data_IF_876964001448
#
_entry.id   IF_876964001448
#
_cell.length_a   1.000
_cell.length_b   1.000
_cell.length_c   1.000
_cell.angle_alpha   90.00
_cell.angle_beta   90.00
_cell.angle_gamma   90.00
#
_symmetry.space_group_name_H-M   'P 1'
#
loop_
_entity.id
_entity.type
_entity.pdbx_description
1 polymer ?
#
# COMPACT_ATOMS: atom_id res chain seq x y z
N UNK A 1 -8.56 -35.52 50.71
CA UNK A 1 -8.47 -34.12 50.70
C UNK A 1 -7.80 -33.94 49.14
N UNK A 2 -6.50 -34.47 48.51
CA UNK A 2 -6.10 -34.26 47.63
C UNK A 2 -6.54 -34.85 45.96
N UNK A 3 -7.37 -35.66 45.95
CA UNK A 3 -8.22 -36.00 44.88
C UNK A 3 -9.64 -34.32 44.50
N UNK A 4 -10.15 -34.05 45.25
CA UNK A 4 -10.62 -32.96 45.77
C UNK A 4 -10.24 -31.75 44.70
N UNK A 5 -9.13 -30.84 45.09
CA UNK A 5 -8.05 -30.38 44.52
C UNK A 5 -8.25 -30.32 43.19
N UNK A 6 -7.26 -31.27 43.24
CA UNK A 6 -6.95 -31.86 41.60
C UNK A 6 -8.36 -31.70 40.26
N UNK A 7 -9.59 -31.70 40.82
CA UNK A 7 -11.11 -31.62 40.06
C UNK A 7 -11.74 -30.17 39.92
N UNK A 8 -11.22 -29.34 40.91
CA UNK A 8 -11.34 -28.08 41.19
C UNK A 8 -10.72 -27.50 40.14
N UNK A 9 -9.33 -27.67 40.09
CA UNK A 9 -8.16 -26.84 39.38
C UNK A 9 -8.45 -27.31 37.79
N UNK A 10 -8.69 -28.22 37.35
CA UNK A 10 -9.60 -28.79 35.86
C UNK A 10 -11.01 -28.41 35.57
N UNK A 11 -11.90 -28.03 36.36
CA UNK A 11 -12.93 -27.94 35.96
C UNK A 11 -12.68 -25.88 35.59
N UNK A 12 -12.14 -25.62 36.76
CA UNK A 12 -11.33 -24.18 36.53
C UNK A 12 -10.39 -23.79 34.92
N UNK A 13 -9.51 -24.83 34.97
CA UNK A 13 -8.94 -24.70 33.24
C UNK A 13 -9.94 -24.92 32.42
N UNK A 14 -10.63 -25.75 32.50
CA UNK A 14 -11.57 -26.15 31.54
C UNK A 14 -12.74 -24.81 31.04
N UNK A 15 -13.23 -24.27 31.97
CA UNK A 15 -13.64 -22.81 32.41
C UNK A 15 -13.05 -21.63 31.41
N UNK A 16 -11.41 -21.47 31.61
CA UNK A 16 -10.82 -20.14 31.34
C UNK A 16 -10.79 -20.95 29.58
N UNK A 17 -10.64 -22.27 29.20
CA UNK A 17 -10.65 -22.77 27.94
C UNK A 17 -11.69 -22.45 27.01
N UNK A 18 -13.16 -22.57 27.31
CA UNK A 18 -14.01 -21.95 27.00
C UNK A 18 -14.51 -20.26 26.69
N UNK A 19 -13.78 -19.54 27.45
CA UNK A 19 -13.82 -18.25 27.47
C UNK A 19 -13.27 -17.50 25.89
N UNK A 20 -12.36 -18.40 25.05
CA UNK A 20 -11.52 -17.80 23.97
C UNK A 20 -12.08 -17.51 23.03
N UNK A 21 -13.22 -17.38 22.63
CA UNK A 21 -14.19 -17.20 21.49
C UNK A 21 -15.27 -15.95 21.64
N UNK A 22 -15.04 -15.10 22.87
CA UNK A 22 -15.89 -14.38 23.27
C UNK A 22 -15.16 -12.47 23.83
N UNK A 23 -13.98 -12.11 22.76
CA UNK A 23 -13.41 -11.24 23.36
C UNK A 23 -14.45 -10.39 23.32
N UNK A 24 -15.02 -9.59 24.05
CA UNK A 24 -16.04 -8.08 24.47
C UNK A 24 -15.66 -7.62 23.40
N UNK A 25 -14.31 -7.12 23.32
CA UNK A 25 -13.41 -5.82 22.36
C UNK A 25 -13.45 -6.60 21.14
N UNK A 26 -13.58 -7.59 20.89
CA UNK A 26 -13.59 -8.22 19.23
C UNK A 26 -14.90 -7.94 18.79
N UNK A 27 -16.30 -8.47 19.54
CA UNK A 27 -17.74 -8.15 19.25
C UNK A 27 -17.66 -6.84 18.90
N UNK A 28 -17.43 -5.96 20.26
CA UNK A 28 -17.53 -4.23 19.86
C UNK A 28 -16.54 -3.75 18.47
N UNK A 29 -15.90 -4.46 18.37
CA UNK A 29 -14.69 -3.98 17.19
C UNK A 29 -15.70 -4.59 15.89
N UNK A 30 -16.16 -6.19 15.79
CA UNK A 30 -17.06 -6.38 14.67
C UNK A 30 -18.62 -6.07 15.37
N UNK A 31 -18.98 -5.56 16.02
CA UNK A 31 -20.34 -4.25 16.36
C UNK A 31 -20.53 -3.24 15.56
N UNK A 32 -19.00 -2.79 15.80
CA UNK A 32 -19.05 -1.22 15.07
C UNK A 32 -18.99 -1.32 13.54
N UNK A 33 -18.99 -2.47 12.82
CA UNK A 33 -19.22 -2.93 11.88
C UNK A 33 -20.47 -3.47 11.47
N UNK A 34 -21.56 -2.88 12.03
CA UNK A 34 -22.80 -2.98 11.59
C UNK A 34 -23.04 -2.75 9.92
N UNK A 35 -21.92 -3.64 9.13
CA UNK A 35 -22.52 -3.65 7.97
C UNK A 35 -23.92 -4.13 8.13
N UNK A 36 -24.72 -3.56 8.15
CA UNK A 36 -26.28 -3.88 7.73
C UNK A 36 -26.61 -4.34 6.82
N UNK A 37 -27.49 -5.58 6.94
CA UNK A 37 -27.89 -6.34 6.24
C UNK A 37 -28.39 -6.15 4.46
N UNK A 38 -27.71 -4.70 4.51
CA UNK A 38 -27.75 -4.04 2.73
C UNK A 38 -27.06 -4.88 2.09
N UNK A 39 -27.21 -4.71 0.54
CA UNK A 39 -26.20 -4.92 -0.67
C UNK A 39 -24.82 -4.12 -0.36
N UNK A 40 -23.73 -5.07 0.16
CA UNK A 40 -22.50 -4.32 0.22
C UNK A 40 -22.11 -3.97 -0.96
N UNK A 41 -22.87 -4.47 -1.85
CA UNK A 41 -22.08 -4.04 -3.54
C UNK A 41 -22.07 -2.70 -4.18
N UNK A 42 -22.90 -1.71 -2.67
CA UNK A 42 -23.72 -0.37 -3.09
C UNK A 42 -23.35 0.39 -2.01
N UNK A 43 -22.76 1.51 -1.98
CA UNK A 43 -23.06 3.24 -0.83
C UNK A 43 -24.69 3.24 -0.39
N UNK A 44 -25.01 3.19 0.62
CA UNK A 44 -26.88 3.26 0.53
C UNK A 44 -27.16 4.63 1.12
N UNK A 45 -25.99 5.75 1.30
CA UNK A 45 -26.27 7.02 2.02
C UNK A 45 -24.79 7.64 1.86
N UNK A 46 -24.95 9.06 2.05
CA UNK A 46 -23.64 9.90 2.05
C UNK A 46 -22.60 9.62 2.89
N UNK A 47 -22.74 9.45 4.31
CA UNK A 47 -22.15 8.95 5.34
C UNK A 47 -21.13 7.79 4.71
N UNK A 48 -22.04 6.78 4.68
CA UNK A 48 -21.43 5.47 4.23
C UNK A 48 -20.33 5.63 3.21
N UNK A 49 -20.64 6.21 2.29
CA UNK A 49 -20.08 6.82 1.02
C UNK A 49 -18.62 7.43 1.43
N UNK A 50 -18.63 8.72 2.17
CA UNK A 50 -17.74 9.37 2.67
C UNK A 50 -16.84 7.97 3.42
N UNK A 51 -17.60 7.66 4.34
CA UNK A 51 -16.78 6.50 4.98
C UNK A 51 -16.22 5.35 3.90
N UNK A 52 -16.50 4.88 3.44
CA UNK A 52 -15.99 3.74 2.49
C UNK A 52 -14.64 4.44 1.54
N UNK A 53 -15.11 6.18 1.25
CA UNK A 53 -13.51 6.73 0.39
C UNK A 53 -12.81 6.81 1.16
N UNK A 54 -13.01 7.53 2.42
CA UNK A 54 -11.60 7.16 3.41
C UNK A 54 -10.89 5.75 4.03
N UNK A 55 -11.58 4.58 3.86
CA UNK A 55 -11.21 3.20 3.70
C UNK A 55 -10.76 2.83 2.66
N UNK A 56 -10.97 3.23 1.28
CA UNK A 56 -10.15 2.87 0.18
C UNK A 56 -9.09 3.83 0.32
N UNK A 57 -8.55 5.37 1.15
CA UNK A 57 -7.37 5.75 0.54
C UNK A 57 -6.45 4.95 1.47
N UNK A 58 -6.95 4.97 3.22
CA UNK A 58 -6.22 4.17 3.49
C UNK A 58 -5.70 2.76 3.59
N UNK A 59 -6.42 2.26 2.68
CA UNK A 59 -5.92 0.60 2.08
C UNK A 59 -4.73 0.70 0.67
N UNK A 60 -4.96 1.83 -0.12
CA UNK A 60 -4.19 2.30 -0.74
C UNK A 60 -2.22 1.51 -0.93
N UNK A 61 -1.78 2.00 0.59
CA UNK A 61 -0.48 1.72 1.53
C UNK A 61 -1.23 1.73 3.06
N UNK A 62 -1.82 0.27 3.03
CA UNK A 62 -2.24 0.29 4.85
C UNK A 62 -0.81 0.36 5.55
N UNK A 63 -0.72 1.67 6.04
CA UNK A 63 0.55 2.04 7.03
C UNK A 63 0.20 2.54 8.45
N UNK A 64 -0.67 2.32 8.31
CA UNK A 64 -1.37 3.17 9.82
C UNK A 64 -1.90 2.65 10.94
N UNK A 65 -1.87 1.14 10.90
CA UNK A 65 -2.42 0.50 12.25
C UNK A 65 -1.03 -0.55 13.16
N UNK A 66 -1.39 -1.06 14.40
CA UNK A 66 -0.53 -1.11 14.95
C UNK A 66 0.49 -1.99 14.16
N UNK A 67 0.06 -2.66 13.29
CA UNK A 67 0.32 -3.90 12.53
C UNK A 67 1.13 -3.18 11.28
N UNK A 68 0.58 -1.83 11.00
CA UNK A 68 1.23 -0.84 9.35
C UNK A 68 2.69 -1.45 9.26
N UNK A 69 3.23 -1.65 10.00
CA UNK A 69 4.96 -1.85 9.62
C UNK A 69 4.97 -3.65 8.94
N UNK A 70 4.02 -4.46 9.61
CA UNK A 70 4.04 -6.00 8.99
C UNK A 70 3.28 -6.02 7.65
N UNK A 71 2.62 -5.14 7.37
CA UNK A 71 1.43 -5.03 6.42
C UNK A 71 2.54 -4.18 5.42
N UNK A 72 3.03 -3.02 5.20
CA UNK A 72 4.01 -2.82 4.38
C UNK A 72 5.25 -3.34 4.21
N UNK A 73 5.61 -4.14 5.05
CA UNK A 73 6.66 -5.39 5.11
C UNK A 73 6.08 -6.26 3.80
N UNK A 74 4.90 -6.85 4.18
CA UNK A 74 4.34 -7.83 2.96
C UNK A 74 4.19 -7.82 2.17
N UNK A 75 3.61 -6.21 1.59
CA UNK A 75 3.23 -5.52 0.67
C UNK A 75 4.54 -5.01 -0.14
N UNK A 76 5.86 -4.53 0.09
CA UNK A 76 6.53 -4.08 -0.21
C UNK A 76 7.60 -4.09 0.13
N UNK A 77 8.43 -4.56 1.54
CA UNK A 77 9.83 -4.71 1.71
C UNK A 77 10.22 -5.92 1.13
N UNK A 78 9.87 -6.96 1.73
CA UNK A 78 10.17 -8.16 1.45
C UNK A 78 10.64 -8.69 -0.01
N UNK A 79 9.59 -8.39 -1.18
CA UNK A 79 9.69 -8.41 -2.53
C UNK A 79 10.02 -7.14 -3.30
N UNK A 80 9.21 -6.56 -3.41
CA UNK A 80 8.91 -4.96 -4.32
C UNK A 80 10.37 -4.21 -3.87
N UNK A 81 10.93 -3.83 -2.97
CA UNK A 81 12.23 -3.08 -2.47
C UNK A 81 13.23 -3.61 -2.82
N UNK A 82 13.25 -5.27 -2.37
CA UNK A 82 14.43 -6.54 -2.78
C UNK A 82 14.61 -6.53 -4.28
N UNK A 83 13.82 -6.92 -4.95
CA UNK A 83 13.47 -6.89 -6.45
C UNK A 83 13.98 -5.59 -7.30
N UNK A 84 13.71 -4.16 -6.91
CA UNK A 84 13.79 -2.79 -7.22
C UNK A 84 15.21 -2.18 -6.96
N UNK A 85 16.34 -3.33 -6.08
CA UNK A 85 17.52 -2.97 -5.54
C UNK A 85 17.46 -1.75 -4.66
N UNK A 86 16.18 -1.21 -4.14
CA UNK A 86 15.98 -0.26 -2.98
C UNK A 86 16.93 -0.96 -1.25
N UNK A 87 16.19 -1.99 -1.25
CA UNK A 87 16.35 -2.35 -0.12
C UNK A 87 16.78 -3.80 0.03
N UNK A 88 17.46 -4.41 1.04
CA UNK A 88 17.61 -5.68 0.71
C UNK A 88 17.20 -6.20 2.45
N UNK A 89 16.70 -7.73 2.04
CA UNK A 89 16.40 -8.05 3.57
C UNK A 89 17.97 -8.74 4.20
N UNK A 90 17.46 -8.61 5.45
CA UNK A 90 18.94 -8.86 6.58
C UNK A 90 18.72 -10.03 6.89
N UNK A 91 17.42 -10.71 6.96
CA UNK A 91 17.20 -11.80 8.04
C UNK A 91 16.01 -12.65 6.89
N UNK A 92 16.19 -14.36 7.30
CA UNK A 92 15.45 -15.16 7.08
C UNK A 92 13.89 -14.86 7.00
N UNK A 93 13.03 -14.63 6.12
CA UNK A 93 11.78 -14.92 6.58
C UNK A 93 11.19 -16.51 5.97
N UNK A 94 10.69 -17.66 6.70
CA UNK A 94 10.51 -18.77 6.91
C UNK A 94 11.41 -19.53 5.87
N UNK A 95 12.62 -19.21 6.71
CA UNK A 95 13.65 -20.35 5.78
C UNK A 95 14.43 -19.41 4.65
N UNK A 96 13.90 -18.44 3.93
CA UNK A 96 14.39 -17.86 2.86
C UNK A 96 14.75 -16.52 2.82
N UNK A 97 16.00 -16.08 2.30
CA UNK A 97 16.55 -14.77 2.53
C UNK A 97 15.80 -13.91 1.31
N UNK A 98 15.19 -12.73 1.49
CA UNK A 98 14.57 -12.02 0.67
C UNK A 98 15.92 -11.69 -0.39
N UNK A 99 17.01 -10.99 -0.07
CA UNK A 99 18.01 -10.76 -0.99
C UNK A 99 18.84 -11.61 -1.77
N UNK A 100 17.57 -13.25 -1.74
CA UNK A 100 18.41 -14.09 -2.81
C UNK A 100 17.44 -14.00 -3.85
N UNK A 101 16.50 -13.17 -4.07
CA UNK A 101 15.76 -12.89 -4.96
C UNK A 101 14.39 -14.20 -5.21
N UNK A 102 14.24 -15.43 -4.05
CA UNK A 102 13.46 -16.47 -3.83
C UNK A 102 12.39 -16.23 -3.57
N UNK A 103 11.36 -16.13 -4.44
CA UNK A 103 10.22 -16.42 -4.55
C UNK A 103 9.70 -17.04 -3.53
N UNK A 104 8.75 -16.39 -2.35
CA UNK A 104 7.98 -17.58 -1.25
C UNK A 104 6.90 -16.98 -1.30
N UNK A 105 5.74 -17.93 -1.63
CA UNK A 105 4.25 -17.41 -1.76
C UNK A 105 3.80 -16.92 -0.28
N UNK A 106 4.08 -17.50 0.51
CA UNK A 106 3.65 -16.72 1.62
C UNK A 106 3.56 -15.29 1.84
N UNK A 107 4.56 -15.04 1.48
CA UNK A 107 5.12 -12.96 2.09
C UNK A 107 4.60 -12.19 0.44
N UNK A 108 3.82 -12.82 -0.56
CA UNK A 108 3.77 -12.34 -1.80
C UNK A 108 2.47 -11.98 -2.22
N UNK A 109 1.55 -11.97 -0.83
CA UNK A 109 0.28 -11.58 -1.26
C UNK A 109 -0.29 -10.45 -1.09
N UNK A 110 0.58 -9.41 -0.22
CA UNK A 110 0.67 -8.20 -0.10
C UNK A 110 -0.21 -7.29 -1.10
N UNK A 111 0.32 -7.02 -2.38
CA UNK A 111 0.28 -6.04 -3.29
C UNK A 111 -1.63 -6.71 -3.49
N UNK A 112 -2.11 -7.90 -3.61
CA UNK A 112 -3.22 -8.89 -3.95
C UNK A 112 -4.27 -8.13 -2.85
N UNK A 113 -4.01 -8.48 -1.45
CA UNK A 113 -4.82 -7.85 -0.37
C UNK A 113 -4.57 -6.55 -0.55
N UNK A 114 -4.12 -5.43 -0.45
CA UNK A 114 -4.33 -4.45 -0.80
C UNK A 114 -5.19 -3.85 -1.85
N UNK A 115 -4.93 -4.27 -3.49
CA UNK A 115 -6.13 -3.90 -4.18
C UNK A 115 -7.04 -4.70 -3.83
N UNK A 116 -7.78 -6.13 -3.23
CA UNK A 116 -8.90 -6.18 -2.73
C UNK A 116 -9.40 -5.17 -1.46
N UNK A 117 -8.86 -5.08 -0.70
CA UNK A 117 -9.36 -4.10 0.41
C UNK A 117 -9.06 -2.58 -0.08
N UNK A 118 -9.03 -2.38 -1.05
CA UNK A 118 -9.34 -1.08 -2.21
C UNK A 118 -10.26 -0.97 -2.75
N UNK A 119 -10.73 -2.20 -3.28
CA UNK A 119 -11.22 -2.66 -4.49
C UNK A 119 -13.18 -2.78 -3.31
N UNK A 120 -13.34 -3.49 -2.15
CA UNK A 120 -14.24 -3.43 -1.42
C UNK A 120 -14.61 -2.51 -1.35
N UNK A 121 -14.01 -1.04 -0.60
CA UNK A 121 -14.05 0.27 -0.03
C UNK A 121 -14.85 1.32 -1.28
N UNK A 122 -14.08 0.88 -2.61
CA UNK A 122 -14.02 1.78 -3.60
C UNK A 122 -15.00 1.28 -4.28
N UNK A 123 -15.70 -0.04 -4.91
CA UNK A 123 -16.88 -0.55 -5.60
C UNK A 123 -18.09 -0.06 -5.36
N UNK A 124 -18.45 0.30 -3.94
CA UNK A 124 -19.71 0.17 -3.72
C UNK A 124 -19.52 2.04 -3.97
N UNK A 125 -19.20 2.79 -3.43
CA UNK A 125 -19.07 4.32 -3.71
C UNK A 125 -19.47 4.52 -5.20
N UNK A 126 -18.19 3.61 -6.25
CA UNK A 126 -18.39 3.84 -7.89
C UNK A 126 -19.67 3.53 -8.13
N UNK A 127 -20.34 2.62 -7.72
CA UNK A 127 -21.85 2.15 -8.26
C UNK A 127 -22.97 2.93 -7.63
N UNK A 128 -22.56 3.37 -6.54
CA UNK A 128 -24.07 4.05 -6.28
C UNK A 128 -23.67 5.89 -6.50
N UNK A 129 -22.59 6.41 -6.87
CA UNK A 129 -21.89 8.25 -6.96
C UNK A 129 -22.95 8.33 -7.52
N UNK A 130 -23.73 8.23 -8.71
CA UNK A 130 -24.36 9.56 -9.35
C UNK A 130 -25.94 9.29 -8.85
N UNK A 131 -26.24 8.06 -8.38
CA UNK A 131 -27.85 7.86 -7.04
C UNK A 131 -27.83 8.53 -6.08
N UNK A 132 -26.30 9.16 -5.86
CA UNK A 132 -26.15 10.03 -4.60
C UNK A 132 -25.74 11.51 -5.03
N UNK A 133 -25.57 11.57 -5.53
CA UNK A 133 -25.25 12.81 -6.44
C UNK A 133 -23.44 13.35 -6.43
N UNK A 134 -22.76 12.18 -5.97
CA UNK A 134 -21.38 12.04 -5.27
C UNK A 134 -20.35 11.72 -6.89
N UNK A 135 -21.10 12.35 -7.65
CA UNK A 135 -19.78 11.98 -9.05
C UNK A 135 -18.57 12.01 -9.22
N UNK A 136 -17.88 13.69 -8.40
CA UNK A 136 -16.38 13.48 -7.85
C UNK A 136 -15.98 12.05 -6.96
N UNK A 137 -16.71 11.80 -6.08
CA UNK A 137 -16.45 11.41 -4.92
C UNK A 137 -15.75 9.62 -5.17
N UNK A 138 -16.96 9.37 -6.37
CA UNK A 138 -16.95 8.28 -7.08
C UNK A 138 -15.74 8.16 -8.17
N UNK A 139 -15.51 8.87 -8.95
CA UNK A 139 -14.49 9.45 -9.31
C UNK A 139 -13.12 8.98 -8.87
N UNK A 140 -12.79 9.64 -7.86
CA UNK A 140 -11.58 9.73 -6.61
C UNK A 140 -11.73 8.13 -6.53
N UNK A 141 -12.87 7.23 -5.92
CA UNK A 141 -12.51 6.16 -5.73
C UNK A 141 -12.10 5.33 -7.12
N UNK A 142 -12.39 5.78 -8.31
CA UNK A 142 -12.35 4.71 -9.74
C UNK A 142 -11.02 5.11 -9.75
N UNK A 143 -9.91 6.25 -9.45
CA UNK A 143 -8.63 6.86 -9.04
C UNK A 143 -8.08 5.65 -8.41
N UNK A 144 -7.90 5.61 -7.32
CA UNK A 144 -7.82 4.75 -5.81
C UNK A 144 -7.95 2.98 -6.82
N UNK A 145 -8.79 2.68 -7.31
CA UNK A 145 -9.19 1.52 -7.79
C UNK A 145 -8.48 1.30 -8.77
N UNK A 146 -7.79 2.01 -10.10
CA UNK A 146 -7.33 2.04 -11.00
C UNK A 146 -5.77 1.93 -10.47
N UNK A 147 -5.41 2.56 -9.87
CA UNK A 147 -3.83 2.95 -9.55
C UNK A 147 -3.46 1.15 -8.55
N UNK A 148 -4.24 0.78 -7.36
CA UNK A 148 -4.33 -0.73 -6.79
C UNK A 148 -4.01 -1.69 -7.87
N UNK A 149 -4.99 -1.58 -8.94
CA UNK A 149 -5.37 -2.91 -9.89
C UNK A 149 -4.01 -2.64 -10.82
N UNK A 150 -3.52 -1.46 -11.18
CA UNK A 150 -2.11 -1.08 -11.80
C UNK A 150 -1.18 -1.46 -10.57
N UNK A 151 -0.51 -1.72 -9.84
CA UNK A 151 0.37 -2.24 -8.50
C UNK A 151 -0.37 -3.74 -8.82
N UNK A 152 -1.37 -4.36 -8.37
CA UNK A 152 -1.80 -5.72 -8.75
C UNK A 152 -1.25 -6.27 -9.91
N UNK A 153 -1.55 -5.75 -10.97
CA UNK A 153 -0.91 -6.03 -12.36
C UNK A 153 0.60 -5.98 -12.38
N UNK A 154 1.05 -4.60 -12.17
CA UNK A 154 2.83 -4.97 -11.93
C UNK A 154 3.26 -6.37 -11.73
N UNK A 155 2.94 -6.53 -10.46
CA UNK A 155 3.34 -7.86 -9.91
C UNK A 155 2.62 -9.31 -10.45
N UNK A 156 1.58 -9.18 -10.73
CA UNK A 156 0.80 -11.13 -10.92
C UNK A 156 0.83 -11.00 -12.55
N UNK A 157 0.70 -9.79 -13.35
CA UNK A 157 0.36 -9.53 -14.31
C UNK A 157 -0.85 -9.98 -14.96
N UNK A 158 -1.38 -10.76 -15.83
CA UNK A 158 -2.99 -10.69 -15.92
C UNK A 158 -3.66 -11.72 -14.99
N UNK A 159 -5.09 -10.59 -14.83
CA UNK A 159 -5.98 -10.97 -13.70
C UNK A 159 -7.42 -10.83 -14.27
N UNK A 160 -8.56 -11.13 -13.80
CA UNK A 160 -9.99 -11.34 -14.07
C UNK A 160 -10.54 -9.31 -13.42
N UNK A 161 -10.29 -8.34 -14.54
CA UNK A 161 -10.28 -7.02 -14.52
C UNK A 161 -12.13 -6.78 -14.31
N UNK A 162 -12.30 -7.22 -15.44
CA UNK A 162 -14.10 -6.78 -15.86
C UNK A 162 -15.13 -7.51 -15.34
N UNK A 163 -14.42 -8.64 -14.80
CA UNK A 163 -15.39 -10.14 -14.21
C UNK A 163 -15.16 -9.50 -12.55
N UNK A 164 -14.03 -9.19 -12.00
CA UNK A 164 -14.11 -8.27 -10.49
C UNK A 164 -14.93 -7.43 -10.48
N UNK A 165 -14.31 -5.96 -11.46
CA UNK A 165 -15.07 -5.04 -11.46
C UNK A 165 -16.82 -5.13 -11.45
N UNK A 166 -17.15 -6.17 -12.36
CA UNK A 166 -18.48 -6.07 -12.38
C UNK A 166 -19.13 -7.06 -11.64
N UNK A 167 -18.55 -7.77 -10.31
CA UNK A 167 -18.99 -8.30 -9.10
C UNK A 167 -19.28 -9.63 -9.67
N UNK A 168 -18.67 -10.30 -10.98
CA UNK A 168 -19.29 -11.59 -10.97
C UNK A 168 -18.44 -12.93 -10.05
N UNK A 169 -19.84 -13.22 -9.60
CA UNK A 169 -19.25 -14.06 -8.86
C UNK A 169 -19.09 -15.85 -8.83
N UNK A 170 -19.90 -15.99 -10.09
CA UNK A 170 -19.74 -17.25 -10.27
C UNK A 170 -18.66 -17.91 -11.41
N UNK A 171 -17.48 -18.46 -11.47
CA UNK A 171 -16.40 -19.27 -12.26
C UNK A 171 -17.25 -19.77 -13.83
N UNK A 172 -16.27 -19.97 -14.88
CA UNK A 172 -14.96 -19.42 -15.21
C UNK A 172 -14.61 -17.78 -14.98
N UNK A 173 -14.54 -17.09 -14.42
CA UNK A 173 -14.03 -15.93 -14.18
C UNK A 173 -12.86 -15.59 -15.70
N UNK A 174 -12.66 -14.52 -16.13
CA UNK A 174 -11.64 -13.97 -17.37
C UNK A 174 -10.34 -13.51 -17.13
N UNK A 175 -9.74 -14.06 -17.36
CA UNK A 175 -8.31 -13.56 -16.53
C UNK A 175 -7.66 -12.36 -18.34
N UNK A 176 -7.84 -11.61 -18.05
CA UNK A 176 -7.31 -10.12 -19.33
C UNK A 176 -6.02 -10.24 -19.32
N UNK A 177 -5.32 -9.71 -20.87
CA UNK A 177 -3.77 -9.85 -20.76
C UNK A 177 -3.41 -8.52 -20.13
N UNK A 178 -2.33 -8.08 -20.26
CA UNK A 178 -1.90 -6.64 -19.78
C UNK A 178 -2.17 -5.55 -20.52
N UNK A 179 -2.72 -6.13 -22.09
CA UNK A 179 -2.70 -4.88 -22.62
C UNK A 179 -3.83 -4.35 -23.15
N UNK A 180 -5.31 -5.02 -22.96
CA UNK A 180 -6.28 -4.71 -22.54
C UNK A 180 -6.17 -4.33 -20.95
N UNK A 181 -5.73 -4.64 -19.86
CA UNK A 181 -5.86 -4.06 -18.74
C UNK A 181 -5.70 -2.96 -18.57
N UNK A 182 -4.55 -2.55 -19.39
CA UNK A 182 -3.83 -0.94 -19.79
C UNK A 182 -4.95 -0.05 -20.38
N UNK A 183 -5.68 -0.82 -21.27
CA UNK A 183 -6.83 -0.23 -22.25
C UNK A 183 -7.50 0.49 -20.69
N UNK A 184 -8.41 -0.53 -20.41
CA UNK A 184 -9.32 -0.31 -19.75
C UNK A 184 -8.85 0.64 -18.42
N UNK A 185 -7.86 0.65 -18.00
CA UNK A 185 -7.18 1.77 -17.35
C UNK A 185 -6.73 3.00 -17.82
N UNK A 186 -6.78 2.87 -18.69
CA UNK A 186 -6.09 4.76 -19.46
C UNK A 186 -7.49 5.13 -19.53
N UNK A 187 -8.32 4.53 -19.96
CA UNK A 187 -10.47 4.93 -20.17
C UNK A 187 -11.16 5.36 -19.11
N UNK A 188 -10.62 4.36 -17.55
CA UNK A 188 -10.87 4.79 -16.38
C UNK A 188 -10.71 5.93 -15.63
N UNK A 189 -9.16 6.10 -15.95
CA UNK A 189 -8.80 7.33 -15.55
C UNK A 189 -8.96 8.73 -16.44
N UNK A 190 -9.36 8.48 -17.55
CA UNK A 190 -9.29 9.60 -18.07
C UNK A 190 -10.70 10.07 -17.91
N UNK A 191 -11.68 8.74 -17.74
CA UNK A 191 -13.20 9.66 -17.46
C UNK A 191 -13.31 9.79 -16.15
N UNK A 192 -12.38 9.24 -15.39
CA UNK A 192 -12.69 9.78 -13.96
C UNK A 192 -11.79 11.25 -13.63
N UNK A 193 -10.50 11.68 -14.63
CA UNK A 193 -10.05 13.32 -14.76
C UNK A 193 -11.19 14.28 -15.43
N UNK A 194 -12.02 13.72 -16.40
CA UNK A 194 -12.82 14.46 -16.79
C UNK A 194 -14.36 15.22 -16.07
N UNK A 195 -14.31 13.45 -15.32
CA UNK A 195 -15.41 13.77 -14.11
C UNK A 195 -15.37 15.23 -13.23
N UNK A 196 -13.87 14.91 -12.71
CA UNK A 196 -13.44 15.84 -12.00
C UNK A 196 -13.24 17.42 -12.65
N UNK A 197 -12.50 17.65 -13.58
CA UNK A 197 -12.75 18.76 -14.41
C UNK A 197 -13.91 19.53 -14.45
N UNK A 198 -14.91 18.75 -14.83
CA UNK A 198 -16.16 19.82 -14.89
C UNK A 198 -16.87 20.09 -13.54
N UNK A 199 -15.96 19.57 -12.26
CA UNK A 199 -16.41 19.66 -11.05
C UNK A 199 -16.54 21.56 -11.42
N UNK A 200 -15.96 22.59 -11.14
CA UNK A 200 -16.05 23.85 -11.34
C UNK A 200 -17.49 24.43 -12.35
N UNK A 201 -17.85 23.52 -13.04
CA UNK A 201 -18.95 24.25 -13.34
C UNK A 201 -20.46 23.49 -12.96
N UNK A 202 -20.57 23.03 -11.57
CA UNK A 202 -21.23 22.39 -11.45
C UNK A 202 -22.15 23.70 -10.47
N UNK A 203 -23.23 23.59 -9.81
CA UNK A 203 -23.75 25.06 -8.52
C UNK A 203 -23.09 24.70 -7.84
N UNK A 204 -23.11 25.95 -7.14
CA UNK A 204 -22.25 26.25 -5.73
C UNK A 204 -22.77 25.32 -4.20
N UNK A 205 -24.16 24.54 -4.10
CA UNK A 205 -24.36 24.50 -3.21
C UNK A 205 -24.03 22.91 -3.62
N UNK A 206 -23.87 22.23 -4.87
CA UNK A 206 -23.21 20.87 -4.99
C UNK A 206 -21.22 21.01 -4.61
N UNK A 207 -21.07 21.95 -5.04
CA UNK A 207 -19.68 22.09 -5.11
C UNK A 207 -18.76 22.06 -3.25
N UNK A 208 -19.92 22.88 -2.61
CA UNK A 208 -19.96 22.80 -1.00
C UNK A 208 -20.28 22.07 -0.45
N UNK A 209 -20.74 20.66 -0.97
CA UNK A 209 -21.03 19.37 -0.16
C UNK A 209 -19.68 18.67 -0.57
N UNK A 210 -19.22 18.61 -1.94
CA UNK A 210 -17.89 18.29 -2.17
C UNK A 210 -16.72 18.49 -1.90
N UNK A 211 -16.36 19.43 -1.65
CA UNK A 211 -15.62 20.67 -0.55
C UNK A 211 -15.74 20.02 1.09
N UNK A 212 -16.94 19.77 1.26
CA UNK A 212 -17.03 19.14 3.05
C UNK A 212 -16.87 17.94 3.12
N UNK A 213 -16.99 16.59 2.44
CA UNK A 213 -16.69 15.95 2.27
C UNK A 213 -14.95 15.47 1.98
N UNK A 214 -14.32 16.33 1.11
CA UNK A 214 -13.18 16.52 0.99
C UNK A 214 -12.09 16.90 2.37
N UNK A 215 -12.41 18.16 3.02
CA UNK A 215 -12.14 18.53 4.00
C UNK A 215 -12.19 17.64 5.30
N UNK A 216 -13.60 16.85 5.03
CA UNK A 216 -13.47 15.80 6.54
C UNK A 216 -12.60 14.60 6.10
N UNK A 217 -12.67 14.06 4.74
CA UNK A 217 -12.69 12.66 4.96
C UNK A 217 -10.85 12.63 3.84
N UNK A 218 -10.90 13.75 3.15
CA UNK A 218 -9.49 13.68 1.84
C UNK A 218 -8.28 13.24 2.99
N UNK A 219 -7.79 12.40 2.52
CA UNK A 219 -6.22 12.39 3.42
C UNK A 219 -4.93 12.61 2.49
N UNK A 220 -5.75 12.32 1.11
CA UNK A 220 -4.06 12.52 0.11
C UNK A 220 -4.25 13.77 -0.85
N UNK A 221 -5.26 14.24 -1.77
CA UNK A 221 -5.10 15.19 -2.54
C UNK A 221 -5.57 16.49 -1.65
N UNK A 222 -6.70 16.68 -0.96
CA UNK A 222 -7.33 17.65 -0.74
C UNK A 222 -8.24 18.82 -1.20
N UNK A 223 -8.35 18.43 -2.36
CA UNK A 223 -8.91 19.27 -3.37
C UNK A 223 -9.60 17.92 -4.49
N UNK A 224 -10.35 18.60 -5.24
CA UNK A 224 -10.65 18.40 -6.73
C UNK A 224 -9.52 18.32 -7.83
N UNK A 225 -9.20 19.56 -8.02
CA UNK A 225 -8.52 19.73 -8.89
C UNK A 225 -6.99 18.70 -8.91
N UNK A 226 -6.35 18.64 -7.11
CA UNK A 226 -5.12 18.06 -7.18
C UNK A 226 -5.50 16.52 -7.57
N UNK A 227 -7.05 15.60 -7.23
CA UNK A 227 -7.28 14.58 -7.59
C UNK A 227 -7.72 14.47 -8.90
N UNK A 228 -7.63 15.18 -9.95
CA UNK A 228 -7.82 15.10 -11.75
C UNK A 228 -5.93 15.03 -12.04
N UNK A 229 -5.77 15.93 -11.28
CA UNK A 229 -3.57 16.02 -11.55
C UNK A 229 -3.06 14.74 -11.16
N UNK A 230 -3.98 14.21 -10.14
CA UNK A 230 -3.17 12.16 -9.87
C UNK A 230 -3.65 11.56 -10.82
N UNK A 231 -4.95 11.66 -11.37
CA UNK A 231 -5.38 10.83 -11.72
C UNK A 231 -4.32 10.94 -13.89
N UNK A 232 -4.26 12.19 -13.75
CA UNK A 232 -3.45 12.19 -14.68
C UNK A 232 -1.58 11.67 -14.76
N UNK A 233 -1.01 12.36 -13.66
CA UNK A 233 -0.04 11.92 -13.32
C UNK A 233 0.27 9.97 -13.63
N UNK A 234 -0.88 9.06 -12.55
CA UNK A 234 -0.96 8.11 -13.41
C UNK A 234 -1.20 7.42 -14.86
N UNK A 235 -1.54 7.93 -15.12
CA UNK A 235 -1.49 7.94 -16.73
C UNK A 235 -0.37 8.02 -17.63
N UNK A 236 0.08 9.48 -17.06
CA UNK A 236 1.50 9.51 -17.49
C UNK A 236 3.09 8.50 -17.13
N UNK A 237 2.75 7.93 -15.76
CA UNK A 237 3.67 7.03 -15.32
C UNK A 237 3.49 5.86 -16.37
N UNK A 238 2.07 5.34 -16.73
CA UNK A 238 1.22 4.21 -17.43
C UNK A 238 2.29 4.13 -18.90
N UNK A 239 2.20 5.43 -19.27
CA UNK A 239 2.76 5.32 -20.87
C UNK A 239 3.79 5.54 -20.46
N UNK A 240 4.76 5.90 -19.57
CA UNK A 240 6.43 5.52 -19.56
C UNK A 240 6.85 4.13 -19.35
N UNK A 241 5.68 3.16 -18.97
CA UNK A 241 5.53 1.86 -18.95
C UNK A 241 6.24 1.02 -19.59
N UNK A 242 5.01 1.63 -20.74
CA UNK A 242 4.82 1.29 -22.29
C UNK A 242 5.60 1.60 -23.32
N UNK A 243 6.66 2.61 -23.05
CA UNK A 243 7.58 2.77 -24.22
C UNK A 243 8.37 1.84 -24.93
N UNK A 244 8.89 1.42 -24.25
CA UNK A 244 9.94 0.02 -24.87
C UNK A 244 8.66 -0.93 -25.53
N UNK A 245 7.19 -0.92 -25.28
CA UNK A 245 6.72 -2.29 -25.89
C UNK A 245 5.45 -1.77 -27.06
N UNK A 246 4.75 -0.40 -26.52
CA UNK A 246 4.33 0.43 -28.23
C UNK A 246 4.87 1.66 -27.89
N UNK A 247 5.78 2.12 -28.11
CA UNK A 247 6.20 3.76 -28.29
C UNK A 247 5.56 4.69 -29.04
N UNK A 248 4.33 3.80 -29.99
CA UNK A 248 3.42 5.90 -30.21
C UNK A 248 2.49 6.10 -29.61
N UNK A 249 1.58 4.57 -29.05
CA UNK A 249 0.12 4.88 -27.82
C UNK A 249 1.09 5.49 -26.80
N UNK A 250 2.27 5.13 -26.12
CA UNK A 250 2.83 5.67 -25.27
C UNK A 250 3.29 7.56 -25.22
N UNK A 251 3.72 7.49 -26.25
CA UNK A 251 3.64 8.95 -26.80
C UNK A 251 2.48 9.76 -26.85
N UNK A 252 1.15 9.28 -26.88
CA UNK A 252 0.31 9.65 -27.33
C UNK A 252 -0.40 9.77 -26.33
N UNK A 253 -0.39 8.96 -25.38
CA UNK A 253 -1.01 9.19 -24.06
C UNK A 253 -0.09 10.18 -22.94
N UNK A 254 1.11 10.09 -23.14
CA UNK A 254 1.88 10.73 -22.40
C UNK A 254 1.39 12.26 -22.71
N UNK A 255 1.40 12.43 -24.25
CA UNK A 255 1.58 13.63 -24.61
C UNK A 255 0.04 14.37 -23.89
N UNK A 256 -1.04 13.34 -23.80
CA UNK A 256 -2.76 13.56 -23.99
C UNK A 256 -2.47 13.85 -22.42
N UNK A 257 -1.65 13.20 -21.14
CA UNK A 257 -1.77 13.18 -19.58
C UNK A 257 -0.89 14.43 -19.35
N UNK A 258 -0.06 15.28 -20.34
CA UNK A 258 0.75 16.52 -19.83
C UNK A 258 0.35 17.73 -20.40
N UNK A 259 -1.24 17.49 -21.33
CA UNK A 259 -1.57 18.31 -21.84
C UNK A 259 -3.02 19.18 -20.88
N UNK A 260 -3.61 17.03 -20.26
CA UNK A 260 -4.58 17.47 -19.22
C UNK A 260 -4.13 18.23 -17.87
N UNK A 261 -2.87 18.57 -17.10
CA UNK A 261 -2.56 18.82 -16.51
C UNK A 261 -1.93 17.66 -15.26
N UNK A 262 -0.45 17.58 -14.64
CA UNK A 262 -0.02 16.80 -14.27
C UNK A 262 0.24 17.78 -12.62
N UNK A 263 0.37 17.04 -11.47
CA UNK A 263 0.95 17.46 -10.13
C UNK A 263 2.39 17.93 -10.46
N UNK A 264 1.92 19.48 -9.62
CA UNK A 264 2.96 20.00 -9.65
C UNK A 264 3.43 20.24 -8.55
N UNK A 265 2.78 19.61 -7.20
CA UNK A 265 3.79 20.01 -6.20
C UNK A 265 3.50 18.10 -5.50
N UNK A 266 4.23 18.10 -4.28
CA UNK A 266 4.56 16.46 -3.49
C UNK A 266 3.05 16.70 -3.13
N UNK A 267 2.59 15.73 -2.91
CA UNK A 267 1.28 15.18 -2.21
C UNK A 267 1.48 14.36 -1.12
N UNK A 268 1.37 14.85 0.10
CA UNK A 268 1.37 14.10 1.79
C UNK A 268 0.24 12.95 1.52
N UNK A 269 0.77 11.73 2.15
CA UNK A 269 -0.30 10.75 2.32
C UNK A 269 -0.42 10.83 3.61
N UNK A 270 -1.87 11.64 4.18
CA UNK A 270 -1.93 11.79 5.59
C UNK A 270 -2.81 10.44 5.94
N UNK A 271 -3.00 8.89 5.77
CA UNK A 271 -3.91 8.04 6.08
C UNK A 271 -3.50 7.67 7.19
N UNK A 272 -1.75 7.70 7.26
CA UNK A 272 -1.18 7.26 8.60
C UNK A 272 -2.05 8.06 9.71
N UNK A 273 -2.64 7.15 10.79
CA UNK A 273 -3.27 7.44 12.29
C UNK A 273 -2.07 8.52 12.84
N UNK A 274 -2.22 9.89 13.07
CA UNK A 274 -1.31 10.34 13.56
C UNK A 274 -1.04 9.94 15.50
N UNK A 275 -0.32 9.08 15.31
CA UNK A 275 0.43 8.30 17.05
C UNK A 275 1.50 8.59 16.85
N UNK A 276 2.53 9.87 16.09
CA UNK A 276 3.56 9.80 16.38
C UNK A 276 4.74 8.39 15.86
N UNK A 277 3.96 7.79 15.28
CA UNK A 277 4.35 6.60 14.94
C UNK A 277 5.20 6.99 13.53
N UNK A 278 6.59 6.79 13.40
CA UNK A 278 7.86 6.60 11.91
C UNK A 278 6.65 5.98 10.88
N UNK A 279 7.34 6.63 9.87
CA UNK A 279 7.14 5.46 8.63
C UNK A 279 7.12 4.18 8.98
N UNK A 280 6.86 3.01 8.33
CA UNK A 280 6.83 1.73 8.59
C UNK A 280 8.05 1.16 8.27
N UNK A 281 8.44 1.48 6.93
CA UNK A 281 10.17 1.53 6.64
C UNK A 281 11.14 1.12 7.49
N UNK A 282 10.96 2.58 8.51
CA UNK A 282 12.29 3.56 9.50
C UNK A 282 11.69 2.43 10.28
N UNK A 283 10.24 1.77 10.99
CA UNK A 283 10.32 0.71 12.09
C UNK A 283 10.65 -0.48 11.82
N UNK A 284 10.95 -0.97 10.69
CA UNK A 284 11.34 -2.50 10.08
C UNK A 284 12.99 -2.19 9.77
N UNK A 285 13.63 -1.15 9.42
CA UNK A 285 14.85 -0.86 9.20
C UNK A 285 15.43 -0.78 10.48
N UNK A 286 14.49 0.43 11.38
CA UNK A 286 15.63 0.63 12.82
C UNK A 286 15.31 -0.11 14.23
N UNK A 287 14.00 -0.75 14.07
CA UNK A 287 13.24 -1.64 15.30
C UNK A 287 13.70 -2.90 15.34
N UNK A 288 13.10 -3.47 14.09
CA UNK A 288 13.11 -4.78 13.27
C UNK A 288 14.54 -5.47 12.99
N UNK A 289 15.14 -4.33 12.51
CA UNK A 289 16.82 -4.80 11.98
C UNK A 289 16.12 -5.66 11.15
N UNK A 290 15.56 -5.34 10.02
CA UNK A 290 14.64 -6.72 9.13
C UNK A 290 15.46 -6.63 7.63
N UNK A 291 15.56 -5.34 7.64
CA UNK A 291 15.97 -4.27 5.97
C UNK A 291 16.92 -3.22 6.29
N UNK A 292 17.98 -3.44 5.23
CA UNK A 292 19.03 -2.59 5.14
C UNK A 292 18.85 -1.64 3.73
N UNK A 293 19.58 -0.16 3.58
CA UNK A 293 20.08 -0.17 1.85
C UNK A 293 20.29 -1.29 0.96
N UNK A 294 19.48 -1.25 -0.10
CA UNK A 294 20.33 -2.04 -1.23
C UNK A 294 21.85 -1.23 -1.53
N UNK A 295 23.05 -2.23 -2.15
CA UNK A 295 24.57 -1.82 -2.74
C UNK A 295 23.97 -1.02 -3.85
N UNK A 296 22.92 -1.52 -4.74
CA UNK A 296 22.99 -0.96 -5.98
C UNK A 296 22.36 0.32 -5.90
N UNK A 297 21.35 0.62 -5.07
CA UNK A 297 21.12 2.17 -4.91
C UNK A 297 22.06 3.03 -4.13
N UNK A 298 22.79 2.51 -3.44
CA UNK A 298 24.17 3.24 -2.64
C UNK A 298 24.71 3.43 -3.90
N UNK A 299 25.32 2.57 -4.35
CA UNK A 299 26.52 2.91 -6.14
C UNK A 299 25.80 4.05 -6.88
N UNK A 300 24.91 4.09 -7.04
CA UNK A 300 23.84 5.17 -8.50
C UNK A 300 23.32 6.39 -7.37
N UNK A 301 23.07 6.33 -5.82
CA UNK A 301 23.24 7.42 -5.13
C UNK A 301 24.44 8.17 -5.36
N UNK A 302 25.47 7.62 -4.65
CA UNK A 302 26.56 7.97 -4.66
C UNK A 302 27.31 8.39 -5.93
N UNK A 303 27.62 7.73 -7.05
CA UNK A 303 27.65 8.21 -8.00
C UNK A 303 27.10 9.17 -8.90
N UNK A 304 25.74 9.84 -8.77
CA UNK A 304 25.14 10.46 -8.68
C UNK A 304 25.20 12.02 -8.30
N UNK A 305 25.91 11.73 -7.13
CA UNK A 305 26.11 12.62 -6.24
C UNK A 305 24.84 13.36 -5.56
N UNK A 306 23.98 12.31 -5.34
CA UNK A 306 22.38 12.40 -5.40
C UNK A 306 22.63 13.63 -3.29
N UNK A 307 21.88 14.78 -3.60
CA UNK A 307 22.91 15.88 -2.13
C UNK A 307 21.90 15.52 -0.99
N UNK A 308 20.79 14.23 -1.30
CA UNK A 308 19.77 14.25 0.11
C UNK A 308 20.60 12.67 0.46
N UNK A 309 21.16 12.34 0.19
CA UNK A 309 21.46 10.96 0.90
C UNK A 309 21.44 10.91 2.33
N UNK A 310 22.56 11.86 2.93
CA UNK A 310 22.46 11.67 4.21
C UNK A 310 21.67 12.68 4.68
N UNK A 311 20.46 12.63 4.10
CA UNK A 311 19.00 13.14 5.09
C UNK A 311 18.22 11.67 5.07
N UNK A 312 18.23 11.05 4.41
CA UNK A 312 17.58 9.80 4.38
C UNK A 312 18.20 8.74 4.75
N UNK A 313 19.58 8.71 5.08
CA UNK A 313 19.84 7.38 5.32
C UNK A 313 21.21 7.75 6.49
N UNK A 314 20.80 6.92 7.82
CA UNK A 314 22.24 7.53 8.59
C UNK A 314 23.52 6.49 7.62
N UNK A 315 24.75 6.60 8.44
CA UNK A 315 25.80 6.26 8.53
C UNK A 315 26.01 5.09 9.50
N UNK A 316 26.65 4.18 9.05
CA UNK A 316 26.54 3.40 9.97
C UNK A 316 27.95 3.27 11.02
N UNK A 317 27.70 3.09 12.08
CA UNK A 317 27.84 3.92 13.51
C UNK A 317 28.96 2.69 14.41
N UNK A 318 27.99 1.46 14.12
CA UNK A 318 28.43 0.70 15.20
C UNK A 318 29.64 -0.21 14.74
N UNK A 319 30.11 -0.71 16.12
CA UNK A 319 31.54 -1.24 15.49
C UNK A 319 31.09 -3.10 15.98
N UNK A 320 31.63 -4.07 15.26
CA UNK A 320 30.95 -5.40 15.33
C UNK A 320 32.24 -6.05 16.62
N UNK A 321 31.54 -6.81 17.16
CA UNK A 321 32.73 -7.57 18.81
C UNK A 321 32.49 -8.69 18.33
N UNK A 322 33.71 -9.39 18.78
CA UNK A 322 33.50 -11.10 19.04
C UNK A 322 33.07 -11.28 20.35
N UNK A 323 32.93 -12.31 21.03
CA UNK A 323 32.79 -13.26 21.89
C UNK A 323 33.33 -12.52 23.19
N UNK A 324 34.70 -12.37 23.04
CA UNK A 324 35.44 -11.71 23.82
C UNK A 324 35.58 -10.27 23.78
N UNK A 325 34.14 -9.64 23.38
CA UNK A 325 34.45 -7.84 23.00
C UNK A 325 35.41 -7.40 22.72
N UNK A 326 36.42 -7.85 21.82
CA UNK A 326 37.26 -7.76 20.41
C UNK A 326 36.50 -7.49 19.77
N UNK A 327 36.75 -5.98 19.04
CA UNK A 327 36.65 -5.22 17.61
C UNK A 327 37.00 -5.84 16.64
N UNK A 328 36.05 -6.73 15.87
CA UNK A 328 36.43 -7.53 14.43
C UNK A 328 36.47 -6.93 13.69
N UNK A 329 35.56 -5.48 13.69
CA UNK A 329 35.29 -4.43 12.30
C UNK A 329 34.66 -3.53 13.38
N UNK A 330 35.54 -2.54 12.30
CA UNK A 330 35.61 -0.77 12.90
C UNK A 330 34.37 -0.27 11.62
N UNK A 331 33.49 0.63 12.26
CA UNK A 331 32.70 1.36 11.87
C UNK A 331 33.28 2.61 10.72
N UNK A 332 33.04 2.77 9.52
CA UNK A 332 33.76 3.54 8.64
C UNK A 332 32.85 4.65 8.67
N UNK A 333 32.24 4.95 9.24
CA UNK A 333 31.00 6.42 9.08
C UNK A 333 30.62 6.73 7.72
N UNK A 334 30.52 5.52 7.07
CA UNK A 334 29.69 5.94 5.76
C UNK A 334 28.42 5.56 5.45
N UNK A 335 27.78 5.25 4.41
CA UNK A 335 26.55 4.49 4.08
C UNK A 335 27.35 3.49 2.97
N UNK A 336 26.53 2.09 3.85
CA UNK A 336 27.11 1.09 3.10
C UNK A 336 25.93 0.48 3.05
N UNK A 337 25.42 -0.06 1.62
CA UNK A 337 24.44 -1.29 0.99
C UNK A 337 24.76 -2.48 1.09
N UNK A 338 24.08 -3.56 1.52
CA UNK A 338 23.76 -4.54 1.59
C UNK A 338 24.16 -4.82 -0.48
N UNK A 339 24.59 -6.03 -0.18
CA UNK A 339 25.12 -6.74 -1.62
C UNK A 339 24.00 -7.64 -1.99
N UNK A 340 23.34 -7.66 -3.09
CA UNK A 340 21.91 -8.93 -3.49
C UNK A 340 22.87 -10.03 -3.40
N UNK A 341 21.94 -11.19 -2.68
CA UNK A 341 22.19 -12.42 -3.12
C UNK A 341 23.31 -12.99 -2.20
N UNK A 342 24.30 -11.87 -1.25
CA UNK A 342 25.12 -12.48 0.14
C UNK A 342 24.20 -13.05 1.27
N UNK A 343 24.50 -14.20 1.76
CA UNK A 343 24.00 -14.73 2.52
C UNK A 343 24.89 -13.81 3.86
N UNK A 344 23.63 -13.00 4.73
CA UNK A 344 23.83 -12.50 5.95
C UNK A 344 24.20 -13.09 6.95
N UNK A 345 24.88 -12.85 8.11
CA UNK A 345 25.53 -13.65 9.19
C UNK A 345 24.04 -13.11 10.12
N UNK A 346 23.66 -13.56 11.82
CA UNK A 346 22.86 -13.69 12.35
C UNK A 346 22.16 -11.89 12.12
N UNK A 347 20.79 -11.66 12.29
CA UNK A 347 20.10 -10.18 12.31
C UNK A 347 20.99 -9.42 13.11
N UNK A 348 21.86 -9.73 14.44
CA UNK A 348 22.24 -8.54 14.98
C UNK A 348 24.01 -7.90 14.84
N UNK A 349 24.25 -8.68 13.70
CA UNK A 349 25.81 -8.61 13.78
C UNK A 349 25.83 -8.04 12.09
N UNK A 350 23.94 -7.23 11.51
CA UNK A 350 24.32 -6.36 10.47
C UNK A 350 24.72 -5.08 10.48
N UNK A 351 25.27 -4.56 11.46
CA UNK A 351 25.35 -2.93 12.01
C UNK A 351 26.58 -2.54 10.91
N UNK A 352 27.07 -3.57 10.07
CA UNK A 352 28.28 -3.26 9.38
C UNK A 352 27.62 -2.19 7.78
N UNK A 353 26.52 -1.91 7.63
CA UNK A 353 25.16 -1.93 6.51
C UNK A 353 24.85 -0.81 7.29
N UNK A 354 24.47 -0.04 6.73
CA UNK A 354 24.00 1.26 6.90
C UNK A 354 22.03 0.89 7.04
N UNK A 355 21.15 1.46 8.49
CA UNK A 355 19.58 1.46 8.57
C UNK A 355 19.36 2.73 7.31
#
# INVERSE_FOLDING_TARGET
MKKTVYLSAFVFAAAISLIGCGDPLLDDLNSNIEVGSGDLSIAENYEQAAGMFLTAQQKMHDVGASNGAHVYQVQFNIHIDNYSGYMAGTQNFSGNLPSTYRYFAQYCDGPKASFFNVAQAALPVMRSAADLNLREIGAMCNIMYCFSALELSDVYGPFPWTDYKNDVQEPPVTYEPMDQIYDSLFVNLKDAGKILKEFTSTSEEHQDTINQILAQYDKICGDVKTWEQFSNSIRLRMAMRMSNVNPDRAKTEAQSAIDDGLIEKSIEYNTMVNNGTNHPLAFISILWNDTRINASLENIMKRLKVPFMDKIFEKNSDAIRDENGETTWQAQQDIVGVRTGIQLTPRDDNNQYTK
#
